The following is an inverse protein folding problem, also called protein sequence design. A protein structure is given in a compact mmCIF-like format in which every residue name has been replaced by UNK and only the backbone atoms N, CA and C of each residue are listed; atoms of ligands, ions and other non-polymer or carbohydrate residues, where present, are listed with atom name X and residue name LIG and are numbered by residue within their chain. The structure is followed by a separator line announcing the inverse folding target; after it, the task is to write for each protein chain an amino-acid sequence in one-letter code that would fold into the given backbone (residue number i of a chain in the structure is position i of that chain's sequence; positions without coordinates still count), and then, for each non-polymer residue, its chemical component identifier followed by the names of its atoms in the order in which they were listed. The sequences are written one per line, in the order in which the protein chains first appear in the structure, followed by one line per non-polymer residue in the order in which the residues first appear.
data_IF_503052347340
#
_entry.id   IF_503052347340
#
_cell.length_a   1.000
_cell.length_b   1.000
_cell.length_c   1.000
_cell.angle_alpha   90.00
_cell.angle_beta   90.00
_cell.angle_gamma   90.00
#
_symmetry.space_group_name_H-M   'P 1'
#
loop_
_entity.id
_entity.type
_entity.pdbx_description
1 polymer ?
#
# COMPACT_ATOMS: atom_id res chain seq x y z
N UNK A 1 -6.71 -18.59 20.87
CA UNK A 1 -7.99 -17.39 20.48
C UNK A 1 -8.07 -17.00 19.26
N UNK A 2 -8.84 -17.53 18.36
CA UNK A 2 -9.25 -16.81 17.61
C UNK A 2 -9.66 -15.35 17.03
N UNK A 3 -9.10 -14.96 16.38
CA UNK A 3 -9.72 -12.74 16.64
C UNK A 3 -10.99 -13.21 15.98
N UNK A 4 -11.71 -12.26 16.19
CA UNK A 4 -13.19 -11.46 15.34
C UNK A 4 -12.52 -11.12 13.94
N UNK A 5 -13.78 -11.90 13.11
CA UNK A 5 -13.31 -11.38 11.59
C UNK A 5 -13.20 -9.95 11.45
N UNK A 6 -13.86 -9.32 12.02
CA UNK A 6 -13.75 -7.28 12.26
C UNK A 6 -12.03 -7.28 12.88
N UNK A 7 -11.81 -8.20 13.45
CA UNK A 7 -10.49 -7.49 14.30
C UNK A 7 -9.34 -8.11 12.56
N UNK A 8 -9.38 -9.28 12.54
CA UNK A 8 -8.90 -9.63 11.10
C UNK A 8 -9.25 -8.71 10.04
N UNK A 9 -10.12 -8.36 9.70
CA UNK A 9 -10.20 -7.08 8.48
C UNK A 9 -9.11 -6.03 9.02
N UNK A 10 -9.12 -5.12 10.14
CA UNK A 10 -8.61 -3.98 10.43
C UNK A 10 -7.67 -4.50 10.42
N UNK A 11 -6.57 -5.86 10.59
CA UNK A 11 -5.46 -6.25 11.05
C UNK A 11 -4.29 -5.70 9.78
N UNK A 12 -3.19 -4.88 10.03
CA UNK A 12 -1.88 -4.54 9.07
C UNK A 12 -1.94 -3.35 8.37
N UNK A 13 -3.32 -2.54 9.01
CA UNK A 13 -3.88 -1.67 8.05
C UNK A 13 -2.60 -0.45 8.61
N UNK A 14 -2.16 -0.31 9.57
CA UNK A 14 -0.69 0.82 9.70
C UNK A 14 0.21 0.29 8.54
N UNK A 15 0.49 -1.18 8.27
CA UNK A 15 1.73 -1.26 8.01
C UNK A 15 1.54 -1.18 6.01
N UNK A 16 -0.06 -1.67 6.30
CA UNK A 16 -0.86 -1.26 4.45
C UNK A 16 -0.75 0.42 3.69
N UNK A 17 -0.90 0.74 5.57
CA UNK A 17 -0.78 2.28 4.86
C UNK A 17 0.29 2.86 4.67
N UNK A 18 1.42 2.51 5.26
CA UNK A 18 2.78 2.90 5.54
C UNK A 18 3.23 2.59 3.72
N UNK A 19 2.96 1.31 3.04
CA UNK A 19 3.65 1.22 2.18
C UNK A 19 2.76 1.80 0.67
N UNK A 20 0.96 1.89 0.89
CA UNK A 20 0.58 3.02 -0.02
C UNK A 20 0.64 4.30 -0.10
N UNK A 21 1.35 5.27 1.13
CA UNK A 21 2.16 6.08 1.57
C UNK A 21 3.51 6.08 0.73
N UNK A 22 3.97 4.88 0.81
CA UNK A 22 5.57 4.77 0.28
C UNK A 22 5.50 4.96 -1.49
N UNK A 23 4.55 4.30 -2.00
CA UNK A 23 4.04 4.50 -3.56
C UNK A 23 3.46 5.56 -4.24
N UNK A 24 2.51 6.10 -3.04
CA UNK A 24 1.86 6.94 -3.33
C UNK A 24 2.59 8.46 -4.40
N UNK A 25 3.53 8.31 -4.45
CA UNK A 25 4.12 9.35 -5.34
C UNK A 25 4.56 8.90 -6.84
N UNK A 26 4.82 10.12 -7.76
CA UNK A 26 4.99 9.34 -9.12
C UNK A 26 6.30 8.79 -9.16
N UNK A 27 7.40 9.28 -8.75
CA UNK A 27 8.69 9.23 -9.28
C UNK A 27 8.86 8.33 -8.31
N UNK A 28 8.37 7.75 -7.42
CA UNK A 28 8.51 6.83 -6.44
C UNK A 28 8.03 5.35 -6.98
N UNK A 29 6.98 5.69 -7.56
CA UNK A 29 6.34 4.49 -8.20
C UNK A 29 7.10 4.06 -9.63
N UNK A 30 7.46 5.12 -10.70
CA UNK A 30 8.38 4.85 -11.51
C UNK A 30 9.56 4.44 -11.64
N UNK A 31 10.07 4.50 -10.26
CA UNK A 31 11.78 3.60 -9.63
C UNK A 31 11.28 2.45 -9.52
N UNK A 32 10.25 1.88 -9.04
CA UNK A 32 9.91 0.61 -9.01
C UNK A 32 9.75 0.11 -9.76
N UNK A 33 9.31 0.96 -10.80
CA UNK A 33 8.66 -0.06 -12.07
C UNK A 33 9.96 0.09 -12.94
N UNK A 34 10.95 0.89 -12.99
CA UNK A 34 12.37 0.62 -13.41
C UNK A 34 12.97 -0.53 -12.45
N UNK A 35 13.03 -0.50 -11.70
CA UNK A 35 13.58 -1.21 -10.72
C UNK A 35 13.24 -2.76 -11.02
N UNK A 36 11.76 -2.91 -11.04
CA UNK A 36 11.85 -4.30 -11.19
C UNK A 36 12.10 -5.00 -12.37
N UNK A 37 12.00 -4.10 -13.56
CA UNK A 37 12.24 -4.78 -14.73
C UNK A 37 13.69 -4.58 -15.43
N UNK A 38 14.74 -4.31 -13.91
CA UNK A 38 16.08 -4.46 -14.59
C UNK A 38 16.75 -6.14 -14.67
N UNK A 39 17.68 -6.03 -15.19
CA UNK A 39 18.37 -7.58 -15.21
C UNK A 39 19.43 -7.39 -14.10
N UNK A 40 19.63 -8.07 -13.11
CA UNK A 40 20.91 -8.31 -12.30
C UNK A 40 22.39 -7.67 -12.67
N UNK A 41 23.35 -8.25 -13.70
CA UNK A 41 24.31 -7.70 -14.35
C UNK A 41 24.04 -6.32 -14.47
N UNK A 42 23.19 -5.59 -15.10
CA UNK A 42 23.27 -4.29 -15.31
C UNK A 42 21.50 -3.80 -14.51
N UNK A 43 21.88 -3.78 -13.08
CA UNK A 43 21.52 -3.07 -12.16
C UNK A 43 21.87 -1.58 -12.26
N UNK A 44 20.90 -0.63 -11.96
CA UNK A 44 20.72 0.76 -11.81
C UNK A 44 21.14 1.34 -10.94
N UNK A 45 22.61 2.19 -10.72
CA UNK A 45 22.53 3.03 -9.45
C UNK A 45 21.80 4.63 -9.98
N UNK A 46 22.18 5.52 -8.76
CA UNK A 46 21.62 6.78 -8.65
C UNK A 46 21.43 7.17 -9.94
N UNK A 47 22.92 7.67 -10.33
CA UNK A 47 22.96 8.12 -11.58
C UNK A 47 22.09 7.76 -12.98
N UNK A 48 22.03 6.65 -13.09
CA UNK A 48 21.34 5.99 -13.95
C UNK A 48 19.78 6.32 -14.20
N UNK A 49 19.66 6.19 -12.68
CA UNK A 49 18.27 6.16 -12.07
C UNK A 49 17.79 7.69 -12.69
N UNK A 50 18.97 8.97 -12.30
CA UNK A 50 18.21 9.90 -11.95
C UNK A 50 17.87 10.85 -13.71
N UNK A 51 19.44 10.12 -14.67
CA UNK A 51 19.29 10.12 -16.31
C UNK A 51 17.53 9.59 -16.43
N UNK A 52 17.20 8.25 -16.29
CA UNK A 52 16.27 7.75 -17.03
C UNK A 52 14.87 8.15 -16.41
N UNK A 53 14.82 8.91 -15.48
CA UNK A 53 14.16 9.88 -14.85
C UNK A 53 14.09 11.32 -15.09
N UNK A 54 14.58 11.81 -15.56
CA UNK A 54 14.74 12.81 -16.17
C UNK A 54 14.88 14.43 -14.71
N UNK A 55 14.56 13.91 -13.75
CA UNK A 55 15.18 14.03 -12.16
C UNK A 55 16.50 14.05 -12.10
N UNK A 56 16.89 15.07 -10.49
CA UNK A 56 18.08 15.14 -10.06
C UNK A 56 18.37 14.01 -9.33
N UNK A 57 19.64 14.22 -9.19
CA UNK A 57 20.36 12.69 -8.33
C UNK A 57 20.29 12.94 -7.17
N UNK A 58 19.80 13.82 -6.04
CA UNK A 58 19.37 14.16 -5.19
C UNK A 58 18.18 13.97 -4.76
N UNK A 59 17.29 14.20 -5.73
CA UNK A 59 15.86 13.63 -5.67
C UNK A 59 15.44 12.25 -5.61
N UNK A 60 16.27 11.59 -6.41
CA UNK A 60 16.42 10.05 -6.23
C UNK A 60 16.70 9.75 -5.51
N UNK A 61 17.99 10.11 -4.32
CA UNK A 61 18.37 9.84 -3.20
C UNK A 61 17.28 9.81 -2.03
N UNK A 62 16.70 10.99 -1.99
CA UNK A 62 14.95 10.85 -1.33
C UNK A 62 14.34 10.12 -1.60
N UNK A 63 13.90 9.76 -2.82
CA UNK A 63 12.53 9.16 -2.77
C UNK A 63 13.24 7.38 -3.04
N UNK A 64 14.41 6.77 -2.88
CA UNK A 64 15.02 5.81 -2.89
C UNK A 64 15.38 5.33 -1.05
N UNK A 65 15.34 6.79 -0.29
CA UNK A 65 15.87 6.08 0.82
C UNK A 65 13.99 6.04 1.61
N UNK A 66 12.96 6.66 1.03
CA UNK A 66 11.49 6.54 1.31
C UNK A 66 10.97 5.09 0.94
N UNK A 67 11.99 4.47 -0.23
CA UNK A 67 11.39 3.24 -0.27
C UNK A 67 12.26 1.89 0.70
N UNK A 68 13.62 2.10 0.83
CA UNK A 68 13.73 1.50 1.22
C UNK A 68 13.65 1.50 2.95
N UNK A 69 13.11 2.37 3.35
CA UNK A 69 12.79 2.67 4.82
C UNK A 69 11.34 1.58 4.81
N UNK A 70 10.47 1.28 3.74
CA UNK A 70 9.50 0.30 3.56
C UNK A 70 10.36 -1.43 3.48
N UNK A 71 11.09 -1.21 3.14
CA UNK A 71 11.52 -2.47 2.64
C UNK A 71 11.59 -2.66 1.46
N UNK A 72 11.12 -2.51 0.46
CA UNK A 72 10.56 -2.85 -0.89
C UNK A 72 11.42 -2.37 -2.34
N UNK A 73 13.14 -1.75 -1.36
CA UNK A 73 14.10 -1.72 -2.19
C UNK A 73 14.97 -1.92 -1.05
N UNK A 74 16.21 -2.47 -2.15
CA UNK A 74 17.11 -2.28 -1.30
C UNK A 74 18.91 -2.08 -1.74
N UNK A 75 19.47 -1.77 -1.26
CA UNK A 75 21.11 -1.53 -1.97
C UNK A 75 22.29 -2.53 -2.08
N UNK A 76 22.49 -2.04 -2.97
CA UNK A 76 23.98 -3.25 -2.93
C UNK A 76 25.03 -2.36 -3.41
N UNK A 77 26.21 -2.52 -2.19
CA UNK A 77 27.59 -1.99 -2.92
C UNK A 77 28.05 -2.80 -4.32
N UNK A 78 28.23 -1.76 -4.94
CA UNK A 78 29.22 -2.74 -6.45
C UNK A 78 29.89 -1.21 -7.04
N UNK A 79 31.53 -2.04 -6.22
CA UNK A 79 32.82 -0.98 -6.19
C UNK A 79 32.61 0.07 -6.03
N UNK A 80 32.24 1.86 -6.36
CA UNK A 80 32.31 3.09 -6.60
C UNK A 80 30.79 3.52 -5.54
N UNK A 81 30.05 2.28 -6.65
CA UNK A 81 28.75 2.84 -6.55
C UNK A 81 27.53 1.69 -5.57
N UNK A 82 26.13 2.71 -5.47
CA UNK A 82 25.22 1.74 -4.91
C UNK A 82 24.46 1.65 -6.05
N UNK A 83 24.19 -0.54 -6.05
CA UNK A 83 22.96 -0.42 -7.19
C UNK A 83 21.74 -0.68 -6.23
N UNK A 84 20.39 -0.35 -6.96
CA UNK A 84 19.53 -0.69 -6.50
C UNK A 84 18.48 -1.69 -6.90
N UNK A 85 18.05 -2.43 -5.69
CA UNK A 85 17.25 -3.99 -6.49
C UNK A 85 15.84 -3.68 -5.63
N UNK A 86 14.91 -4.51 -6.43
CA UNK A 86 13.44 -4.23 -5.54
C UNK A 86 14.21 -5.45 -4.70
N UNK A 87 12.94 -5.35 -3.37
CA UNK A 87 12.83 -6.59 -2.37
C UNK A 87 11.79 -7.80 -3.05
N UNK A 88 12.19 -8.73 -4.06
CA UNK A 88 10.97 -9.48 -3.95
C UNK A 88 10.01 -10.24 -3.15
N UNK A 89 10.82 -10.45 -2.11
CA UNK A 89 10.10 -11.29 -0.64
C UNK A 89 8.95 -10.14 -0.34
N UNK A 90 9.45 -8.90 -0.16
CA UNK A 90 8.82 -7.56 0.04
C UNK A 90 7.69 -7.71 -0.48
N UNK A 91 7.97 -7.24 -1.77
CA UNK A 91 6.90 -7.21 -3.00
C UNK A 91 5.67 -7.82 -3.55
N UNK A 92 6.17 -9.20 -2.83
CA UNK A 92 5.21 -10.14 -2.74
C UNK A 92 3.95 -10.33 -1.48
N UNK A 93 5.01 -10.26 -0.48
CA UNK A 93 4.16 -9.43 0.83
C UNK A 93 3.22 -8.47 0.33
N UNK A 94 3.55 -7.44 0.32
CA UNK A 94 3.10 -5.80 -0.22
C UNK A 94 2.10 -6.60 -1.41
N UNK A 95 1.93 -7.28 -2.04
CA UNK A 95 0.49 -7.50 -3.05
C UNK A 95 -0.21 -8.46 -2.19
N UNK A 96 0.16 -9.27 -1.39
CA UNK A 96 -0.92 -9.67 -0.60
C UNK A 96 -1.60 -9.34 0.45
N UNK A 97 -1.17 -7.84 1.02
CA UNK A 97 -1.53 -7.18 2.07
C UNK A 97 -2.58 -6.07 0.84
N UNK A 98 -2.41 -5.69 -0.44
CA UNK A 98 -2.97 -4.93 -1.00
C UNK A 98 -4.20 -6.04 -1.47
N UNK A 99 -3.76 -7.36 -2.29
CA UNK A 99 -4.90 -7.84 -2.21
C UNK A 99 -5.82 -8.57 -1.13
N UNK A 100 -5.52 -8.70 -0.33
CA UNK A 100 -6.38 -8.64 1.19
C UNK A 100 -7.03 -7.54 1.44
N UNK A 101 -6.61 -6.05 1.11
CA UNK A 101 -7.63 -5.15 1.87
C UNK A 101 -8.38 -4.55 0.68
N UNK A 102 -7.90 -4.86 -0.58
CA UNK A 102 -8.86 -4.54 -1.24
C UNK A 102 -9.43 -5.86 -2.48
N UNK A 103 -9.98 -7.01 -1.66
CA UNK A 103 -10.77 -7.74 -2.12
C UNK A 103 -12.16 -7.59 -2.30
N UNK A 104 -12.82 -7.62 -3.05
CA UNK A 104 -14.08 -7.82 -3.38
C UNK A 104 -14.38 -8.79 -3.23
N UNK A 105 -14.57 -9.83 -1.97
CA UNK A 105 -15.78 -11.08 -1.29
C UNK A 105 -16.91 -10.48 -0.96
N UNK A 106 -17.94 -11.45 -1.35
CA UNK A 106 -18.97 -11.47 -1.36
C UNK A 106 -19.19 -10.67 0.46
N UNK A 107 -19.81 -9.93 0.33
CA UNK A 107 -20.45 -9.05 1.76
C UNK A 107 -20.84 -10.15 2.82
N UNK A 108 -19.88 -10.64 3.50
CA UNK A 108 -20.24 -10.86 4.45
C UNK A 108 -21.71 -10.29 5.48
N UNK A 109 -22.68 -11.40 6.27
CA UNK A 109 -23.94 -10.77 6.83
C UNK A 109 -23.69 -9.37 8.00
N UNK A 110 -22.21 -9.58 8.03
CA UNK A 110 -21.49 -9.07 9.45
C UNK A 110 -21.36 -7.56 9.71
N UNK A 111 -21.75 -6.75 8.56
CA UNK A 111 -21.74 -5.45 8.92
C UNK A 111 -22.88 -4.47 8.29
N UNK A 112 -24.18 -4.08 9.45
CA UNK A 112 -24.55 -3.52 9.26
C UNK A 112 -24.63 -1.95 9.37
N UNK A 113 -24.96 -1.18 8.86
CA UNK A 113 -25.60 0.34 9.98
C UNK A 113 -26.02 -0.08 11.41
N UNK A 114 -27.01 -0.84 11.25
CA UNK A 114 -28.14 -1.04 12.33
C UNK A 114 -27.54 -1.46 13.56
N UNK A 115 -26.32 -2.51 13.14
CA UNK A 115 -25.36 -3.22 14.31
C UNK A 115 -24.48 -2.13 14.97
N UNK A 116 -23.77 -1.20 14.47
CA UNK A 116 -23.00 -0.31 14.85
C UNK A 116 -23.21 1.16 15.07
N UNK A 117 -24.18 1.43 14.93
CA UNK A 117 -25.01 3.24 14.45
C UNK A 117 -25.61 3.41 15.78
N UNK A 118 -25.22 3.82 16.77
CA UNK A 118 -25.87 4.41 18.17
C UNK A 118 -27.65 4.83 17.74
N UNK A 119 -27.52 5.47 16.75
CA UNK A 119 -28.88 6.73 16.19
C UNK A 119 -29.71 5.93 15.59
N UNK A 120 -29.32 4.65 14.55
CA UNK A 120 -29.82 3.49 14.35
C UNK A 120 -31.38 3.80 14.54
N UNK A 121 -31.73 2.90 15.59
CA UNK A 121 -33.01 2.69 16.81
C UNK A 121 -34.01 3.73 16.32
N UNK A 122 -33.62 4.99 16.98
CA UNK A 122 -34.43 5.84 16.66
C UNK A 122 -34.90 6.30 14.84
N UNK A 123 -33.79 6.11 14.02
CA UNK A 123 -34.42 6.26 12.50
C UNK A 123 -35.23 5.06 12.20
N UNK A 124 -35.85 4.53 12.91
CA UNK A 124 -36.31 3.32 12.34
C UNK A 124 -37.46 3.63 12.42
N UNK A 125 -37.84 4.25 13.38
CA UNK A 125 -38.95 5.06 13.89
C UNK A 125 -39.68 6.19 13.58
N UNK A 126 -38.28 6.94 13.15
CA UNK A 126 -38.76 7.81 12.12
C UNK A 126 -39.40 7.29 10.44
N UNK A 127 -38.52 6.80 10.20
CA UNK A 127 -38.94 5.79 8.66
C UNK A 127 -40.30 5.35 9.11
N UNK A 128 -40.53 4.62 10.13
CA UNK A 128 -42.41 3.53 9.88
C UNK A 128 -42.74 5.03 10.36
N UNK A 129 -42.83 5.82 10.97
CA UNK A 129 -43.46 7.22 10.95
C UNK A 129 -44.18 8.12 9.67
N UNK A 130 -42.88 8.41 8.65
CA UNK A 130 -42.35 8.65 7.36
C UNK A 130 -43.58 7.35 6.39
N UNK A 131 -43.93 6.83 6.62
CA UNK A 131 -44.21 5.13 5.94
C UNK A 131 -45.39 5.36 6.17
N UNK A 132 -45.97 5.59 7.08
CA UNK A 132 -47.88 5.54 7.40
C UNK A 132 -48.50 6.84 6.89
N UNK A 133 -47.63 8.00 6.69
CA UNK A 133 -48.18 9.40 6.55
C UNK A 133 -48.82 9.27 4.78
N UNK A 134 -47.72 8.22 4.25
CA UNK A 134 -48.63 8.23 2.61
C UNK A 134 -49.75 7.05 2.58
#
# INVERSE_FOLDING_TARGET
MSMDSREQLLENTDEQAAVFSALADPTRLKLVKLLRRQRDPDALCVNALAGLLGVTQSAVSQHLRVLRATGLVKGERRGYHIHYFVNQDMLEKFRELVSAALSIEEASEEQSCQEYCPEMGRQEERIAEFKKED
#
